data_IF_706623682015
#
_entry.id   IF_706623682015
#
_cell.length_a   1.000
_cell.length_b   1.000
_cell.length_c   1.000
_cell.angle_alpha   90.00
_cell.angle_beta   90.00
_cell.angle_gamma   90.00
#
_symmetry.space_group_name_H-M   'P 1'
#
loop_
_entity.id
_entity.type
_entity.pdbx_description
1 polymer ?
#
# COMPACT_ATOMS: atom_id res chain seq x y z
N UNK A 1 28.50 34.76 11.39
CA UNK A 1 28.37 33.59 10.73
C UNK A 1 27.29 32.78 12.41
N UNK A 2 26.11 32.86 12.06
CA UNK A 2 24.97 32.38 12.85
C UNK A 2 25.56 30.93 12.69
N UNK A 3 25.49 30.06 13.02
CA UNK A 3 26.15 28.63 13.31
C UNK A 3 24.07 27.88 13.54
N UNK A 4 23.87 27.82 11.97
CA UNK A 4 22.42 26.91 12.02
C UNK A 4 23.15 25.58 12.95
N UNK A 5 22.07 25.78 14.21
CA UNK A 5 21.73 24.35 15.10
C UNK A 5 20.76 23.56 14.38
N UNK A 6 21.18 22.79 13.80
CA UNK A 6 20.28 21.23 13.44
C UNK A 6 19.92 20.33 14.58
N UNK A 7 19.14 20.30 14.61
CA UNK A 7 18.41 19.77 15.56
C UNK A 7 18.70 18.23 15.55
N UNK A 8 19.50 17.48 16.17
CA UNK A 8 19.49 16.03 15.87
C UNK A 8 18.35 15.28 15.59
N UNK A 9 17.58 15.15 14.85
CA UNK A 9 16.75 13.86 14.88
C UNK A 9 16.98 12.54 15.61
N UNK A 10 15.80 12.45 16.92
CA UNK A 10 16.07 10.99 17.77
C UNK A 10 15.84 9.94 16.90
N UNK A 11 16.57 8.42 17.63
CA UNK A 11 16.07 7.40 16.55
C UNK A 11 14.78 7.24 17.18
N UNK A 12 14.08 6.47 16.64
CA UNK A 12 12.46 5.69 16.51
C UNK A 12 12.60 4.57 17.64
N UNK A 13 11.83 4.19 18.43
CA UNK A 13 11.78 2.96 19.57
C UNK A 13 11.63 1.99 18.81
N UNK A 14 12.35 1.25 18.42
CA UNK A 14 11.98 -0.07 17.84
C UNK A 14 10.60 -0.81 18.46
N UNK A 15 9.74 -1.55 17.28
CA UNK A 15 8.44 -1.92 18.07
C UNK A 15 8.87 -3.88 19.11
N UNK A 16 8.33 -3.72 19.96
CA UNK A 16 8.73 -5.09 20.78
C UNK A 16 8.52 -5.93 20.01
N UNK A 17 8.26 -6.27 19.34
CA UNK A 17 8.65 -7.80 18.55
C UNK A 17 9.16 -7.52 17.62
N UNK A 18 10.17 -6.69 17.51
CA UNK A 18 12.16 -6.45 16.98
C UNK A 18 12.06 -8.05 16.81
N UNK A 19 12.99 -8.63 16.11
CA UNK A 19 13.92 -9.54 16.44
C UNK A 19 15.18 -9.34 15.74
N UNK A 20 16.36 -8.54 16.61
CA UNK A 20 17.26 -8.24 16.18
C UNK A 20 18.36 -9.44 15.85
N UNK A 21 18.16 -10.86 15.86
CA UNK A 21 18.73 -11.86 15.65
C UNK A 21 18.62 -11.87 13.56
N UNK A 22 17.28 -11.80 13.64
CA UNK A 22 16.23 -11.60 11.52
C UNK A 22 16.35 -9.99 11.14
N UNK A 23 16.61 -9.54 11.99
CA UNK A 23 16.44 -8.02 12.02
C UNK A 23 14.71 -7.38 10.92
N UNK A 24 13.97 -8.01 11.70
CA UNK A 24 12.74 -8.01 10.93
C UNK A 24 11.64 -8.31 12.53
N UNK A 25 10.46 -7.82 12.45
CA UNK A 25 9.22 -7.98 13.35
C UNK A 25 8.50 -8.99 13.05
N UNK A 26 7.49 -9.53 13.65
CA UNK A 26 7.24 -11.20 14.10
C UNK A 26 5.87 -10.99 14.20
N UNK A 27 5.07 -11.79 14.09
CA UNK A 27 3.74 -11.83 14.46
C UNK A 27 3.99 -13.41 15.65
N UNK A 28 3.41 -13.56 16.74
CA UNK A 28 3.18 -15.12 17.27
C UNK A 28 2.01 -15.40 16.68
N UNK A 29 2.04 -16.82 16.08
CA UNK A 29 1.46 -17.78 15.35
C UNK A 29 1.53 -19.17 15.75
N UNK A 30 0.17 -20.02 15.97
CA UNK A 30 0.54 -21.65 16.43
C UNK A 30 1.63 -22.21 16.29
N UNK A 31 2.65 -21.90 14.84
CA UNK A 31 3.62 -22.67 14.68
C UNK A 31 4.92 -21.39 15.02
N UNK A 32 4.83 -21.09 16.07
CA UNK A 32 5.98 -20.25 16.85
C UNK A 32 5.87 -18.44 15.95
N UNK A 33 7.15 -18.30 15.94
CA UNK A 33 7.18 -16.22 15.28
C UNK A 33 7.71 -16.71 14.37
N UNK A 34 6.62 -16.12 13.51
CA UNK A 34 6.53 -15.97 12.23
C UNK A 34 6.76 -14.20 11.39
N UNK A 35 8.02 -13.78 10.68
CA UNK A 35 8.58 -12.79 10.20
C UNK A 35 7.74 -12.04 8.97
N UNK A 36 6.78 -11.48 8.91
CA UNK A 36 5.83 -11.36 7.93
C UNK A 36 6.69 -10.16 6.49
N UNK A 37 7.21 -10.24 5.37
CA UNK A 37 8.32 -9.33 4.43
C UNK A 37 7.27 -7.97 4.13
N UNK A 38 5.94 -8.14 4.11
CA UNK A 38 5.37 -6.90 4.21
C UNK A 38 5.90 -5.70 5.35
N UNK A 39 5.40 -6.24 6.91
CA UNK A 39 5.66 -5.84 7.78
C UNK A 39 6.92 -5.51 7.83
N UNK A 40 8.22 -5.91 7.43
CA UNK A 40 9.65 -5.59 7.10
C UNK A 40 9.68 -4.49 6.47
N UNK A 41 8.88 -4.60 5.40
CA UNK A 41 9.04 -3.13 4.28
C UNK A 41 8.46 -1.88 5.09
N UNK A 42 7.45 -2.14 5.93
CA UNK A 42 6.54 -0.89 6.61
C UNK A 42 7.45 -0.63 7.80
N UNK A 43 8.26 -1.49 8.43
CA UNK A 43 9.37 -1.26 9.53
C UNK A 43 10.49 -0.04 9.07
N UNK A 44 11.08 -0.33 7.67
CA UNK A 44 12.06 -0.21 6.73
C UNK A 44 11.70 1.41 5.91
N UNK A 45 10.45 1.46 6.02
CA UNK A 45 9.60 2.61 5.22
C UNK A 45 9.40 3.83 6.54
N UNK A 46 9.28 3.29 7.90
CA UNK A 46 8.94 4.15 9.01
C UNK A 46 10.46 4.99 8.80
N UNK A 47 11.32 4.05 9.56
CA UNK A 47 12.70 4.14 10.16
C UNK A 47 13.34 4.95 8.71
N UNK A 48 13.06 5.03 7.43
CA UNK A 48 13.80 5.93 6.85
C UNK A 48 12.94 7.19 6.99
N UNK A 49 11.73 7.16 6.98
CA UNK A 49 11.13 8.27 7.00
C UNK A 49 11.50 9.45 8.09
N UNK A 50 11.35 8.52 9.52
CA UNK A 50 12.58 9.39 10.53
C UNK A 50 13.67 10.32 10.29
N UNK A 51 14.77 9.29 9.57
CA UNK A 51 15.81 9.68 8.75
C UNK A 51 16.97 10.06 10.07
N UNK A 52 16.48 9.58 10.98
CA UNK A 52 17.89 9.46 12.14
C UNK A 52 19.26 8.55 11.86
N UNK A 53 20.54 8.76 12.02
CA UNK A 53 21.28 7.89 11.32
C UNK A 53 21.28 6.95 12.02
N UNK A 54 20.75 6.43 13.11
CA UNK A 54 20.62 4.93 13.69
C UNK A 54 19.70 4.32 12.62
N UNK A 55 18.47 5.34 12.98
CA UNK A 55 17.40 4.56 12.29
C UNK A 55 17.69 3.79 10.44
N UNK A 56 18.16 4.87 9.46
CA UNK A 56 18.92 4.25 8.41
C UNK A 56 19.77 2.95 8.22
N UNK A 57 20.60 3.19 9.41
CA UNK A 57 21.40 1.67 10.03
C UNK A 57 20.70 0.47 10.10
N UNK A 58 19.49 1.01 10.75
CA UNK A 58 18.60 -0.15 10.91
C UNK A 58 17.62 -0.67 9.92
N UNK A 59 17.12 0.23 9.37
CA UNK A 59 16.53 0.06 8.33
C UNK A 59 17.46 -0.76 7.36
N UNK A 60 18.89 -0.13 6.81
CA UNK A 60 19.15 -0.83 5.54
C UNK A 60 19.29 -2.26 5.83
N UNK A 61 19.36 -3.04 7.28
CA UNK A 61 19.53 -4.48 7.74
C UNK A 61 18.34 -4.40 7.58
N UNK A 62 17.05 -4.28 8.22
CA UNK A 62 15.65 -4.61 7.28
C UNK A 62 15.91 -4.70 6.06
N UNK A 63 16.57 -4.51 5.23
CA UNK A 63 15.79 -4.45 3.76
C UNK A 63 16.64 -5.32 3.29
N UNK A 64 18.51 -5.32 3.62
CA UNK A 64 18.72 -6.61 3.88
C UNK A 64 17.92 -8.13 4.28
N UNK A 65 17.74 -8.44 5.09
CA UNK A 65 16.68 -9.10 5.56
C UNK A 65 15.36 -9.57 4.92
N UNK A 66 14.91 -8.51 4.18
CA UNK A 66 13.22 -8.44 3.12
C UNK A 66 14.11 -8.84 2.02
N UNK A 67 14.89 -8.90 1.05
CA UNK A 67 15.49 -8.84 -0.15
C UNK A 67 15.84 -10.39 -0.23
N UNK A 68 16.16 -10.72 0.63
CA UNK A 68 16.83 -12.16 1.15
C UNK A 68 15.67 -13.34 1.22
N UNK A 69 14.42 -12.70 1.42
CA UNK A 69 13.06 -13.29 1.31
C UNK A 69 12.87 -13.20 -0.25
N UNK A 70 13.17 -12.47 -1.18
CA UNK A 70 12.62 -12.74 -2.65
C UNK A 70 13.20 -13.85 -3.28
N UNK A 71 11.93 -14.55 -4.16
CA UNK A 71 12.26 -15.99 -4.92
C UNK A 71 13.28 -15.61 -5.71
N UNK A 72 14.19 -16.10 -5.90
CA UNK A 72 15.88 -15.81 -6.80
C UNK A 72 16.03 -17.15 -7.27
N UNK A 73 15.46 -18.49 -7.44
CA UNK A 73 16.24 -19.71 -7.51
C UNK A 73 15.62 -19.66 -9.16
N UNK A 74 16.82 -19.89 -9.88
CA UNK A 74 16.39 -20.30 -10.99
C UNK A 74 15.96 -21.34 -11.73
N UNK A 75 14.67 -20.76 -12.78
CA UNK A 75 13.54 -21.64 -12.98
C UNK A 75 12.29 -22.04 -12.30
N UNK A 76 12.76 -21.37 -10.95
CA UNK A 76 11.52 -20.99 -10.51
C UNK A 76 10.31 -20.42 -11.07
N UNK A 77 8.91 -20.77 -11.03
CA UNK A 77 7.75 -20.09 -11.81
C UNK A 77 7.19 -18.45 -11.33
N UNK A 78 8.08 -18.34 -9.76
CA UNK A 78 7.99 -16.96 -9.22
C UNK A 78 8.96 -16.36 -8.87
N UNK A 79 9.81 -16.85 -9.94
CA UNK A 79 11.37 -16.34 -9.65
C UNK A 79 11.20 -14.39 -9.49
N UNK A 80 10.89 -13.64 -8.56
CA UNK A 80 10.87 -12.62 -8.54
C UNK A 80 9.97 -12.13 -7.05
N UNK A 81 8.76 -13.35 -6.98
CA UNK A 81 7.87 -12.61 -6.08
C UNK A 81 8.63 -12.90 -4.44
N UNK A 82 8.08 -12.58 -3.65
CA UNK A 82 8.54 -12.45 -2.11
C UNK A 82 7.85 -13.38 -1.64
N UNK A 83 8.36 -14.40 -0.81
CA UNK A 83 7.68 -15.12 0.08
C UNK A 83 6.73 -14.35 1.44
N UNK A 84 5.89 -14.71 1.76
CA UNK A 84 4.62 -13.94 2.66
C UNK A 84 4.88 -13.86 4.49
N UNK A 85 6.08 -14.97 4.74
CA UNK A 85 6.86 -14.86 5.45
C UNK A 85 8.16 -15.45 5.52
N UNK A 86 9.55 -14.76 6.10
CA UNK A 86 10.77 -15.39 6.06
C UNK A 86 11.02 -16.94 6.35
N UNK A 87 10.16 -17.33 7.11
CA UNK A 87 9.95 -19.11 7.26
C UNK A 87 9.54 -20.15 6.50
N UNK A 88 8.57 -19.40 5.15
CA UNK A 88 8.35 -20.23 4.46
C UNK A 88 9.36 -20.65 3.12
N UNK A 89 9.50 -21.91 2.35
CA UNK A 89 9.89 -22.39 2.09
C UNK A 89 9.98 -21.91 0.12
N UNK A 90 8.92 -21.64 -0.09
CA UNK A 90 8.52 -21.45 -1.26
C UNK A 90 7.23 -20.13 -0.98
N UNK A 91 6.92 -19.68 -2.95
CA UNK A 91 5.93 -18.48 -2.99
C UNK A 91 5.01 -19.67 -2.51
N UNK A 92 3.89 -19.08 -1.58
CA UNK A 92 2.87 -20.09 -1.38
C UNK A 92 1.57 -18.51 -1.95
N UNK A 93 1.74 -17.51 -1.36
CA UNK A 93 1.28 -16.43 -1.85
C UNK A 93 1.15 -15.89 -2.74
N UNK A 94 0.47 -15.19 -4.14
CA UNK A 94 1.11 -14.84 -5.35
C UNK A 94 0.87 -13.48 -5.21
N UNK A 95 0.20 -12.80 -4.18
CA UNK A 95 0.16 -11.52 -3.88
C UNK A 95 1.50 -11.04 -3.10
N UNK A 96 1.76 -11.64 -2.39
CA UNK A 96 3.13 -11.28 -1.57
C UNK A 96 3.70 -9.98 -2.05
N UNK A 97 4.66 -10.14 -3.39
CA UNK A 97 5.47 -9.04 -4.28
C UNK A 97 4.86 -7.94 -4.01
N UNK A 98 3.08 -7.76 -4.51
CA UNK A 98 2.37 -6.16 -4.88
C UNK A 98 2.21 -5.84 -3.39
N UNK A 99 2.16 -6.81 -1.94
CA UNK A 99 2.01 -6.05 -0.69
C UNK A 99 3.36 -5.45 -0.54
N UNK A 100 4.42 -6.47 -0.56
CA UNK A 100 5.81 -5.47 -0.74
C UNK A 100 6.41 -4.43 -1.05
N UNK A 101 5.90 -4.43 -3.12
CA UNK A 101 6.25 -3.49 -3.70
C UNK A 101 5.23 -2.21 -3.73
N UNK A 102 4.16 -2.22 -2.90
CA UNK A 102 3.22 -1.20 -2.67
C UNK A 102 3.75 -0.30 -1.51
N UNK A 103 5.06 -1.06 -0.48
CA UNK A 103 5.77 -0.28 0.58
C UNK A 103 7.24 0.48 0.16
N UNK A 104 7.79 -1.06 -0.88
CA UNK A 104 9.21 -0.13 -0.94
C UNK A 104 9.21 1.16 -2.06
N UNK A 105 8.48 0.74 -3.10
CA UNK A 105 8.45 2.11 -4.43
C UNK A 105 7.95 2.97 -3.88
N UNK A 106 7.02 3.88 -2.46
CA UNK A 106 6.82 5.04 -2.75
C UNK A 106 8.18 5.09 -1.36
N UNK A 107 8.75 3.98 -0.42
CA UNK A 107 9.85 4.48 0.06
C UNK A 107 10.93 5.19 -0.36
N UNK A 108 11.50 4.63 -1.80
CA UNK A 108 12.38 4.83 -2.50
C UNK A 108 11.82 5.81 -3.47
N UNK A 109 11.10 6.90 -3.75
CA UNK A 109 10.77 7.98 -4.45
C UNK A 109 10.93 9.12 -3.35
N UNK A 110 10.32 8.80 -1.82
CA UNK A 110 10.11 9.81 -0.73
C UNK A 110 11.79 9.93 -0.03
N UNK A 111 12.39 8.90 0.50
CA UNK A 111 13.80 8.53 1.13
C UNK A 111 14.48 7.47 0.59
N UNK A 112 15.14 7.11 -1.13
CA UNK A 112 15.77 6.52 -0.91
C UNK A 112 16.97 6.94 -1.26
N UNK A 113 17.36 8.07 -1.21
CA UNK A 113 18.53 9.28 -1.12
C UNK A 113 19.19 8.71 -0.12
N UNK A 114 18.79 8.60 1.21
CA UNK A 114 18.89 8.50 2.28
C UNK A 114 19.63 6.86 2.52
N UNK A 115 19.36 5.93 2.07
CA UNK A 115 20.18 4.91 1.42
C UNK A 115 21.60 4.97 1.24
N UNK A 116 22.41 3.97 1.57
CA UNK A 116 23.77 3.60 0.82
C UNK A 116 23.46 3.10 -0.54
N UNK A 117 24.57 3.49 -1.43
CA UNK A 117 24.50 3.62 -3.18
C UNK A 117 24.11 2.15 -3.35
N UNK A 118 24.81 1.09 -2.17
CA UNK A 118 25.24 -0.24 -2.77
C UNK A 118 23.23 -0.53 -2.43
N UNK A 119 22.55 -0.44 -1.12
CA UNK A 119 21.71 -0.35 -0.66
C UNK A 119 20.24 -0.04 -2.10
N UNK A 120 20.81 1.09 -2.06
CA UNK A 120 19.90 1.71 -3.26
C UNK A 120 19.42 1.28 -4.77
N UNK A 121 20.82 0.24 -4.92
CA UNK A 121 21.16 -0.47 -6.29
C UNK A 121 20.27 -1.93 -5.87
N UNK A 122 20.45 -2.13 -4.66
CA UNK A 122 19.67 -3.50 -4.46
C UNK A 122 18.32 -3.79 -4.08
N UNK A 123 17.75 -3.01 -3.53
CA UNK A 123 16.31 -2.42 -3.69
C UNK A 123 15.80 -1.88 -5.01
N UNK A 124 16.38 -1.53 -5.56
CA UNK A 124 15.98 -1.31 -6.83
C UNK A 124 16.28 -1.99 -8.24
N UNK A 125 16.78 -3.24 -8.08
CA UNK A 125 16.89 -4.40 -8.41
C UNK A 125 15.95 -5.19 -8.22
N UNK A 126 16.03 -5.57 -6.53
CA UNK A 126 14.84 -6.57 -6.37
C UNK A 126 13.54 -5.88 -6.69
N UNK A 127 13.51 -4.69 -6.81
CA UNK A 127 11.78 -4.19 -7.05
C UNK A 127 12.00 -4.50 -8.87
N UNK A 128 12.67 -4.27 -9.37
CA UNK A 128 12.57 -4.59 -10.58
C UNK A 128 12.52 -6.26 -11.03
N UNK A 129 12.66 -6.72 -10.35
CA UNK A 129 12.16 -8.25 -10.52
C UNK A 129 10.73 -8.51 -10.09
N UNK A 130 10.53 -8.23 -9.16
CA UNK A 130 9.07 -7.50 -8.76
C UNK A 130 8.00 -7.30 -9.43
N UNK A 131 8.71 -6.57 -10.39
CA UNK A 131 7.71 -5.84 -11.71
C UNK A 131 7.82 -6.68 -12.74
N UNK A 132 8.62 -7.37 -12.79
CA UNK A 132 8.96 -8.73 -14.08
C UNK A 132 7.87 -10.01 -13.09
N UNK A 133 7.82 -10.39 -12.30
CA UNK A 133 6.56 -11.22 -11.58
C UNK A 133 5.15 -10.91 -11.90
N UNK A 134 4.99 -9.65 -11.40
CA UNK A 134 3.69 -8.82 -11.64
C UNK A 134 3.15 -8.73 -13.02
N UNK A 135 3.96 -8.70 -14.01
CA UNK A 135 3.92 -8.63 -15.38
C UNK A 135 3.30 -10.12 -15.59
N UNK A 136 4.08 -11.16 -15.08
CA UNK A 136 4.22 -12.42 -15.45
C UNK A 136 2.54 -12.47 -14.78
N UNK A 137 1.71 -12.63 -13.78
CA UNK A 137 1.08 -12.31 -13.03
C UNK A 137 -0.39 -12.49 -13.42
N UNK A 138 -0.11 -10.80 -13.73
CA UNK A 138 -1.09 -10.23 -15.06
C UNK A 138 -3.04 -10.42 -14.57
N UNK A 139 -2.75 -10.12 -12.81
CA UNK A 139 -4.37 -9.81 -12.39
C UNK A 139 -5.27 -9.48 -13.24
N UNK A 140 -5.69 -9.77 -13.07
CA UNK A 140 -7.49 -9.95 -13.64
C UNK A 140 -7.89 -7.90 -12.83
N UNK A 141 -8.26 -7.10 -13.77
CA UNK A 141 -8.93 -5.90 -13.40
C UNK A 141 -9.97 -6.06 -12.05
N UNK A 142 -11.03 -7.44 -12.03
CA UNK A 142 -11.91 -7.35 -11.19
C UNK A 142 -11.99 -8.21 -10.15
N UNK A 143 -10.32 -8.53 -9.80
CA UNK A 143 -9.59 -8.37 -8.39
C UNK A 143 -8.76 -7.07 -7.80
N UNK A 144 -10.06 -6.70 -7.78
CA UNK A 144 -9.73 -5.05 -7.17
C UNK A 144 -8.45 -4.75 -6.25
N UNK A 145 -8.53 -5.08 -4.94
CA UNK A 145 -7.06 -4.27 -4.36
C UNK A 145 -5.88 -5.21 -4.72
N UNK A 146 -5.72 -5.94 -5.55
CA UNK A 146 -4.63 -6.26 -6.22
C UNK A 146 -4.49 -5.63 -7.36
N UNK A 147 -5.55 -5.77 -8.57
CA UNK A 147 -5.50 -4.84 -9.39
C UNK A 147 -4.94 -3.09 -9.36
N UNK A 148 -5.43 -3.02 -8.08
CA UNK A 148 -5.45 -1.62 -7.54
C UNK A 148 -3.61 -1.41 -7.37
N UNK A 149 -2.97 -2.51 -6.12
CA UNK A 149 -1.75 -2.71 -5.85
C UNK A 149 -0.71 -2.56 -7.53
N UNK A 150 -1.24 -3.68 -8.74
CA UNK A 150 -0.51 -3.69 -9.71
C UNK A 150 -0.61 -2.66 -10.39
N UNK A 151 -1.40 -1.65 -10.58
CA UNK A 151 -1.65 -0.60 -11.43
C UNK A 151 -0.51 0.60 -10.61
N UNK A 152 -0.55 0.89 -9.43
CA UNK A 152 0.44 1.39 -8.80
C UNK A 152 1.49 1.35 -8.52
N UNK A 153 2.07 -0.09 -8.26
CA UNK A 153 3.37 -0.77 -8.80
C UNK A 153 4.10 -0.17 -9.81
N UNK A 154 3.14 -0.60 -11.01
CA UNK A 154 4.12 -0.68 -12.43
C UNK A 154 4.01 0.85 -12.64
N UNK A 155 2.97 1.57 -12.68
CA UNK A 155 3.27 3.14 -13.10
C UNK A 155 4.71 4.00 -12.09
N UNK A 156 4.90 3.55 -10.71
CA UNK A 156 5.53 3.95 -9.94
C UNK A 156 6.55 3.80 -9.94
N UNK A 157 7.03 2.05 -10.36
CA UNK A 157 7.99 1.77 -10.51
C UNK A 157 8.32 2.01 -11.51
N UNK A 158 8.05 1.49 -12.81
CA UNK A 158 8.33 1.69 -14.45
C UNK A 158 9.20 3.19 -14.32
N UNK A 159 8.68 4.52 -13.25
CA UNK A 159 8.62 5.92 -13.09
C UNK A 159 10.10 5.59 -12.57
N UNK A 160 10.37 5.05 -11.24
CA UNK A 160 11.24 5.15 -10.45
C UNK A 160 12.62 4.18 -11.28
N UNK A 161 12.35 3.34 -12.20
CA UNK A 161 13.30 2.80 -12.67
C UNK A 161 13.38 3.48 -14.34
N UNK A 162 13.42 4.34 -14.37
CA UNK A 162 12.85 5.37 -15.93
C UNK A 162 12.97 3.72 -16.79
N UNK A 163 12.18 2.91 -16.84
CA UNK A 163 11.37 1.90 -17.62
C UNK A 163 10.22 2.22 -18.28
N UNK A 164 9.97 2.72 -19.62
CA UNK A 164 8.30 3.42 -20.07
C UNK A 164 7.34 2.66 -20.57
N UNK A 165 8.56 0.93 -20.77
CA UNK A 165 7.40 -0.50 -20.96
C UNK A 165 6.98 -0.58 -19.93
N UNK A 166 7.36 -1.00 -18.58
CA UNK A 166 6.88 -0.91 -17.55
C UNK A 166 5.44 0.08 -17.15
N UNK A 167 5.81 1.47 -17.16
CA UNK A 167 5.11 2.68 -16.78
C UNK A 167 4.37 2.59 -17.83
N UNK A 168 3.98 2.32 -18.76
CA UNK A 168 3.07 2.25 -20.01
C UNK A 168 1.97 1.30 -19.64
N UNK A 169 2.64 -0.03 -18.94
CA UNK A 169 1.49 -1.15 -18.89
C UNK A 169 0.76 -1.23 -17.67
N UNK A 170 1.18 0.18 -16.30
CA UNK A 170 0.52 0.67 -15.94
C UNK A 170 -0.71 1.29 -15.82
N UNK A 171 -0.26 2.36 -17.11
CA UNK A 171 -0.98 3.43 -17.28
C UNK A 171 -2.26 3.28 -18.27
N UNK A 172 -2.14 2.16 -18.90
CA UNK A 172 -2.86 1.02 -19.62
C UNK A 172 -4.11 0.12 -18.84
N UNK A 173 -3.20 -0.27 -17.63
CA UNK A 173 -4.31 -1.44 -16.71
C UNK A 173 -5.47 -0.27 -15.84
N UNK A 174 -4.90 1.04 -16.02
CA UNK A 174 -5.78 1.93 -15.02
C UNK A 174 -6.45 2.35 -15.69
N UNK A 175 -6.66 2.35 -17.23
CA UNK A 175 -8.17 3.01 -18.06
C UNK A 175 -8.62 1.42 -18.21
N UNK A 176 -8.36 0.25 -18.30
CA UNK A 176 -9.25 -1.31 -18.16
C UNK A 176 -10.09 -0.70 -17.43
N UNK A 177 -9.12 -0.81 -15.72
CA UNK A 177 -9.71 -0.96 -13.97
C UNK A 177 -10.94 0.08 -14.53
N UNK A 178 -11.30 1.28 -14.91
CA UNK A 178 -11.68 2.55 -14.83
C UNK A 178 -12.99 1.99 -15.67
N UNK A 179 -12.53 1.38 -17.15
CA UNK A 179 -13.82 1.12 -17.91
C UNK A 179 -14.06 0.06 -17.74
N UNK A 180 -13.98 -1.36 -16.30
CA UNK A 180 -14.08 -2.44 -16.25
C UNK A 180 -15.49 -1.68 -14.84
N UNK A 181 -15.03 -0.62 -14.08
CA UNK A 181 -15.67 0.36 -12.92
C UNK A 181 -16.92 0.66 -13.62
N UNK A 182 -16.66 1.48 -14.83
CA UNK A 182 -18.10 2.43 -15.44
C UNK A 182 -18.73 0.69 -16.13
N UNK A 183 -18.66 0.13 -16.42
CA UNK A 183 -19.45 -1.07 -16.62
C UNK A 183 -20.50 -1.99 -15.36
N UNK A 184 -19.50 -1.61 -14.42
CA UNK A 184 -20.81 -2.22 -13.39
C UNK A 184 -21.03 -1.11 -12.36
N UNK A 185 -20.62 -0.11 -12.37
CA UNK A 185 -20.97 1.15 -11.02
C UNK A 185 -19.97 1.43 -10.24
N UNK A 186 -19.11 -0.32 -9.67
CA UNK A 186 -18.23 0.12 -8.72
C UNK A 186 -17.47 -1.08 -8.50
N UNK A 187 -15.69 -1.08 -8.09
CA UNK A 187 -14.92 -2.07 -8.31
C UNK A 187 -15.51 -3.66 -7.41
N UNK A 188 -15.33 -4.93 -7.61
CA UNK A 188 -16.09 -6.06 -7.51
C UNK A 188 -15.86 -6.03 -5.85
N UNK A 189 -15.18 -5.80 -5.40
CA UNK A 189 -14.76 -5.76 -4.09
C UNK A 189 -15.84 -5.02 -3.13
N UNK A 190 -16.85 -4.80 -3.80
CA UNK A 190 -18.13 -3.57 -3.09
C UNK A 190 -18.26 -3.64 -1.62
N UNK A 191 -18.10 -2.27 -1.11
CA UNK A 191 -18.81 -1.88 0.54
C UNK A 191 -17.43 -3.36 1.21
N UNK A 192 -16.56 -3.19 0.71
CA UNK A 192 -15.64 -4.03 1.47
C UNK A 192 -14.62 -2.84 3.00
N UNK A 193 -14.59 -3.03 4.03
CA UNK A 193 -14.36 -2.97 5.04
C UNK A 193 -12.87 -3.06 5.01
N UNK A 194 -12.01 -3.92 4.39
CA UNK A 194 -10.51 -4.08 4.47
C UNK A 194 -10.40 -4.10 3.05
N UNK A 195 -10.97 -4.01 2.00
CA UNK A 195 -9.89 -3.74 0.99
C UNK A 195 -10.41 -2.44 0.11
N UNK A 196 -11.58 -1.37 0.42
CA UNK A 196 -11.72 -0.49 0.25
C UNK A 196 -10.40 0.27 0.45
N UNK A 197 -10.11 0.55 1.73
CA UNK A 197 -9.30 1.10 2.34
C UNK A 197 -7.85 0.78 1.50
N UNK A 198 -7.43 -0.90 1.23
CA UNK A 198 -6.24 -1.04 0.28
C UNK A 198 -6.14 -0.08 -0.73
N UNK A 199 -7.62 -0.40 -1.34
CA UNK A 199 -7.83 0.43 -3.31
C UNK A 199 -7.60 2.09 -2.79
N UNK A 200 -7.89 2.69 -2.11
CA UNK A 200 -8.14 4.40 -2.07
C UNK A 200 -6.46 4.42 -2.15
N UNK A 201 -5.92 3.74 -0.92
CA UNK A 201 -4.45 4.13 0.08
C UNK A 201 -3.55 4.05 -1.45
N UNK A 202 -3.98 2.88 -2.31
CA UNK A 202 -2.84 2.72 -3.44
C UNK A 202 -2.90 4.22 -4.68
N UNK A 203 -4.07 4.45 -4.82
CA UNK A 203 -4.49 5.60 -5.39
C UNK A 203 -3.83 7.05 -5.01
N UNK A 204 -3.78 6.70 -3.44
CA UNK A 204 -3.30 7.79 -2.87
C UNK A 204 -1.76 7.97 -2.93
N UNK A 205 -0.84 6.92 -3.33
CA UNK A 205 0.57 6.80 -3.60
C UNK A 205 0.58 7.66 -5.34
N UNK A 206 -0.55 7.08 -6.09
CA UNK A 206 -0.58 7.30 -7.59
C UNK A 206 -0.81 9.01 -7.43
N UNK A 207 -1.43 9.45 -6.99
CA UNK A 207 -1.92 11.22 -6.67
C UNK A 207 -0.65 11.86 -6.35
N UNK A 208 0.07 11.33 -5.31
CA UNK A 208 1.48 11.79 -4.82
C UNK A 208 2.13 12.41 -5.75
N UNK A 209 2.78 10.55 -6.33
CA UNK A 209 3.89 10.68 -7.02
C UNK A 209 3.60 10.64 -8.50
N UNK A 210 2.89 9.48 -9.17
CA UNK A 210 2.65 9.34 -10.51
C UNK A 210 3.15 11.09 -11.47
N UNK A 211 4.05 10.67 -12.52
CA UNK A 211 4.57 12.06 -13.13
C UNK A 211 3.17 11.77 -14.38
N UNK A 212 2.45 10.74 -14.94
CA UNK A 212 2.04 10.99 -15.99
C UNK A 212 0.37 11.58 -15.55
N UNK A 213 0.31 12.33 -16.04
CA UNK A 213 -1.18 13.57 -15.79
C UNK A 213 -2.30 13.16 -16.17
N UNK A 214 -2.88 12.31 -17.17
CA UNK A 214 -3.70 11.72 -17.25
C UNK A 214 -4.13 10.49 -16.29
N UNK A 215 -3.12 9.59 -15.68
CA UNK A 215 -3.12 8.88 -14.63
C UNK A 215 -3.37 9.26 -13.59
N UNK A 216 -2.87 10.64 -12.66
CA UNK A 216 -3.15 11.11 -11.69
C UNK A 216 -4.36 11.67 -11.80
N UNK A 217 -5.26 12.25 -12.75
CA UNK A 217 -6.38 12.49 -12.80
C UNK A 217 -7.38 11.18 -12.33
N UNK A 218 -6.90 10.13 -13.29
CA UNK A 218 -8.01 8.75 -13.30
C UNK A 218 -7.52 8.14 -11.98
N UNK A 219 -6.68 8.38 -11.14
CA UNK A 219 -6.64 8.10 -10.02
C UNK A 219 -7.01 9.09 -8.97
N UNK A 220 -7.45 9.69 -9.15
CA UNK A 220 -8.60 10.91 -7.95
C UNK A 220 -9.83 10.44 -8.56
N UNK A 221 -10.14 10.53 -9.70
CA UNK A 221 -11.88 10.00 -10.14
C UNK A 221 -11.56 8.56 -9.49
N UNK A 222 -10.61 7.50 -9.07
CA UNK A 222 -11.67 6.58 -8.93
C UNK A 222 -11.18 6.54 -7.43
N UNK A 223 -10.46 6.89 -6.30
CA UNK A 223 -10.33 7.50 -5.18
C UNK A 223 -11.76 8.55 -4.75
N UNK A 224 -12.05 8.84 -5.39
CA UNK A 224 -13.65 9.77 -5.23
C UNK A 224 -14.73 9.28 -5.02
N UNK A 225 -14.80 7.94 -6.29
CA UNK A 225 -15.64 7.02 -6.60
C UNK A 225 -15.94 6.54 -5.26
N UNK A 226 -14.87 5.40 -4.69
CA UNK A 226 -14.70 4.89 -3.66
C UNK A 226 -14.86 5.48 -2.51
N UNK A 227 -14.59 6.59 -2.19
CA UNK A 227 -14.60 7.38 -1.22
C UNK A 227 -15.88 8.04 -0.64
N UNK A 228 -16.45 8.33 -2.00
CA UNK A 228 -18.10 8.74 -2.05
C UNK A 228 -19.10 7.44 -1.63
N UNK A 229 -18.73 5.91 -2.10
CA UNK A 229 -19.05 5.04 -2.09
C UNK A 229 -19.38 5.26 -0.21
N UNK A 230 -18.15 5.07 0.50
CA UNK A 230 -17.97 4.90 1.65
C UNK A 230 -18.66 5.78 2.38
N UNK A 231 -18.87 7.04 1.77
CA UNK A 231 -19.68 8.45 2.54
C UNK A 231 -20.97 7.94 2.49
N UNK A 232 -21.26 7.52 1.34
CA UNK A 232 -22.90 6.88 1.25
C UNK A 232 -23.47 5.83 2.04
N UNK A 233 -22.56 4.98 2.44
CA UNK A 233 -23.18 4.05 3.18
C UNK A 233 -22.71 4.48 4.83
N UNK A 234 -22.31 5.04 5.40
CA UNK A 234 -22.12 5.53 6.86
C UNK A 234 -23.59 5.56 7.44
N UNK A 235 -23.96 5.06 8.24
CA UNK A 235 -25.39 5.14 8.99
C UNK A 235 -25.46 6.69 9.89
N UNK A 236 -25.97 7.57 9.40
CA UNK A 236 -25.71 8.84 9.85
C UNK A 236 -26.08 8.67 11.23
N UNK A 237 -27.04 8.18 12.57
CA UNK A 237 -27.42 8.24 13.70
C UNK A 237 -26.31 7.37 14.49
N UNK A 238 -25.48 6.37 13.80
CA UNK A 238 -24.69 5.13 14.77
C UNK A 238 -22.66 5.55 13.53
N UNK A 239 -22.96 6.58 13.20
CA UNK A 239 -21.22 6.91 12.23
C UNK A 239 -20.70 5.47 11.89
N UNK A 240 -21.66 4.59 11.48
CA UNK A 240 -20.78 3.45 11.34
C UNK A 240 -21.51 2.55 9.77
N UNK A 241 -20.16 2.21 8.81
CA UNK A 241 -20.63 1.87 7.87
C UNK A 241 -21.18 0.43 7.85
N UNK A 242 -22.56 0.91 6.87
CA UNK A 242 -23.75 0.07 6.64
C UNK A 242 -23.43 -1.18 5.58
N UNK A 243 -23.63 -2.60 6.19
CA UNK A 243 -24.04 -3.68 5.13
C UNK A 243 -24.71 -3.73 4.03
N UNK A 244 -25.06 -4.88 3.08
CA UNK A 244 -24.28 -5.63 3.52
C UNK A 244 -22.35 -5.92 3.06
N UNK A 245 -21.68 -6.26 4.06
CA UNK A 245 -20.13 -5.91 3.40
C UNK A 245 -19.49 -7.39 3.21
N UNK A 246 -18.71 -7.18 1.43
CA UNK A 246 -17.76 -8.40 0.76
C UNK A 246 -16.34 -8.06 1.79
N UNK A 247 -16.06 -9.15 2.38
CA UNK A 247 -14.80 -9.75 2.49
C UNK A 247 -14.12 -9.10 3.85
N UNK A 248 -15.10 -8.56 5.10
CA UNK A 248 -14.83 -8.21 6.02
C UNK A 248 -14.38 -8.70 7.12
N UNK A 249 -14.20 -10.21 7.04
CA UNK A 249 -13.38 -11.12 7.87
C UNK A 249 -13.17 -10.85 8.94
N UNK A 250 -13.80 -9.94 9.78
CA UNK A 250 -14.44 -9.95 10.92
C UNK A 250 -15.79 -10.51 11.54
N UNK A 251 -16.08 -11.39 12.77
CA UNK A 251 -17.16 -11.71 13.06
C UNK A 251 -18.29 -10.59 13.32
N UNK A 252 -17.73 -9.31 14.00
CA UNK A 252 -18.42 -8.47 14.49
C UNK A 252 -17.76 -7.26 13.74
N UNK A 253 -18.79 -6.96 12.60
CA UNK A 253 -18.90 -5.96 12.14
C UNK A 253 -19.07 -4.43 12.96
N UNK A 254 -19.54 -4.66 14.00
CA UNK A 254 -20.15 -3.71 14.84
C UNK A 254 -18.77 -3.20 15.23
N UNK A 255 -18.10 -2.28 15.63
CA UNK A 255 -16.93 -1.61 16.14
C UNK A 255 -17.63 -0.98 16.96
N UNK A 256 -17.68 -0.88 18.42
CA UNK A 256 -17.87 0.69 19.56
C UNK A 256 -17.84 2.21 18.82
N UNK A 257 -16.47 2.22 18.70
CA UNK A 257 -16.35 3.49 17.24
C UNK A 257 -16.09 3.09 15.52
N UNK A 258 -16.44 4.18 15.18
CA UNK A 258 -16.60 4.09 13.98
C UNK A 258 -14.98 4.69 13.29
N UNK A 259 -13.96 3.96 12.51
CA UNK A 259 -12.60 4.13 12.40
C UNK A 259 -13.00 4.56 10.67
N UNK A 260 -14.07 4.48 10.01
CA UNK A 260 -14.23 4.70 8.69
C UNK A 260 -14.63 6.19 8.28
N UNK A 261 -14.91 7.08 9.81
CA UNK A 261 -15.25 8.42 9.30
C UNK A 261 -13.83 9.10 9.79
N UNK A 262 -13.50 8.58 10.79
CA UNK A 262 -11.57 9.27 10.45
C UNK A 262 -10.88 8.92 9.48
N UNK A 263 -10.95 8.06 8.60
CA UNK A 263 -10.23 7.59 7.83
C UNK A 263 -10.74 8.47 6.54
N UNK A 264 -12.09 8.85 6.19
CA UNK A 264 -12.47 9.70 5.19
C UNK A 264 -11.73 10.83 5.50
N UNK A 265 -12.05 11.34 6.75
CA UNK A 265 -11.84 12.45 7.38
C UNK A 265 -9.78 12.64 6.68
N UNK A 266 -9.24 12.17 7.48
CA UNK A 266 -7.34 11.89 6.42
C UNK A 266 -7.42 12.08 5.53
N UNK A 267 -7.96 11.11 4.40
CA UNK A 267 -8.35 11.50 3.23
C UNK A 267 -8.50 12.97 2.42
N UNK A 268 -9.15 12.80 3.05
CA UNK A 268 -9.83 14.28 2.69
C UNK A 268 -8.76 15.71 2.99
N UNK A 269 -7.96 15.55 4.38
CA UNK A 269 -7.04 16.42 4.87
C UNK A 269 -5.88 16.18 3.49
N UNK A 270 -5.40 14.52 3.14
CA UNK A 270 -4.53 14.66 2.40
C UNK A 270 -4.38 14.62 1.32
N UNK A 271 -5.65 15.51 0.49
CA UNK A 271 -6.45 15.79 -0.66
C UNK A 271 -6.22 14.49 -1.69
N UNK A 272 -6.47 13.27 -1.11
CA UNK A 272 -6.92 11.84 -1.93
C UNK A 272 -8.48 11.95 -2.14
N UNK A 273 -9.46 12.72 -1.61
CA UNK A 273 -10.41 12.77 -1.49
C UNK A 273 -10.99 14.33 -1.41
N UNK A 274 -11.59 14.95 -2.12
CA UNK A 274 -12.32 16.18 -2.78
C UNK A 274 -13.18 16.71 -1.46
N UNK A 275 -13.02 17.70 -0.74
CA UNK A 275 -13.74 18.20 0.46
C UNK A 275 -15.31 17.93 0.62
N UNK A 276 -15.77 18.24 -0.40
CA UNK A 276 -17.11 17.89 -0.63
C UNK A 276 -17.64 16.88 -0.26
N UNK A 277 -17.48 16.03 -0.02
CA UNK A 277 -17.54 14.57 0.18
C UNK A 277 -17.30 14.55 1.71
N UNK A 278 -17.35 15.23 2.69
CA UNK A 278 -17.58 15.65 4.18
C UNK A 278 -18.75 16.15 3.89
N UNK A 279 -19.17 17.16 3.24
CA UNK A 279 -20.66 17.61 3.36
C UNK A 279 -21.89 16.52 2.64
N UNK A 280 -21.27 15.71 1.81
CA UNK A 280 -22.42 14.37 1.93
C UNK A 280 -22.49 13.35 3.10
N UNK A 281 -21.56 13.27 3.88
CA UNK A 281 -21.71 12.69 5.35
C UNK A 281 -22.62 13.84 5.93
N UNK A 282 -22.38 14.98 6.15
CA UNK A 282 -22.88 15.96 7.41
C UNK A 282 -23.93 16.32 6.89
N UNK A 283 -24.27 16.70 5.70
CA UNK A 283 -26.13 16.48 5.51
C UNK A 283 -26.56 15.62 4.53
N UNK A 284 -26.50 14.47 5.19
CA UNK A 284 -27.58 13.35 5.73
C UNK A 284 -28.65 13.79 6.03
N UNK A 285 -29.94 14.15 5.77
CA UNK A 285 -31.07 14.11 6.24
C UNK A 285 -31.65 13.25 7.43
N UNK A 286 -31.41 13.77 8.67
CA UNK A 286 -32.04 13.23 9.93
C UNK A 286 -33.48 12.34 9.55
N UNK A 287 -33.97 12.82 8.71
CA UNK A 287 -35.50 11.61 8.19
C UNK A 287 -35.55 10.53 7.82
N UNK A 288 -34.44 9.80 7.67
CA UNK A 288 -34.19 8.45 7.76
C UNK A 288 -34.40 7.57 9.11
N UNK A 289 -34.68 8.22 10.10
CA UNK A 289 -35.30 7.67 11.58
C UNK A 289 -36.44 6.60 11.66
N UNK A 290 -36.24 5.95 10.83
CA UNK A 290 -37.52 4.29 11.65
C UNK A 290 -36.89 3.84 13.11
#
# INVERSE_FOLDING_TARGET
MMATVVAAVMALTLPNNFNPETNMVYQEKDNGRMHPTRDAATLASRLLANGAPEDIAVAENVLNALIACQETREGDPHYGNFWWYREDEMVEDLNAVEFVLSTLIPMMIEHGDRLSPDMQNRVKASIRLGLEEIERLNVLVAYTNIAAKDITNTCLGGELLNDPKIAARGYKKMVEWMAFTDQFGTPFEFNSPTYTKVAINAMEHLIKHVQHPDTKVRAQTMATRMGLSVALHIHPKTGRWAGPHSRAYHPTVVAETSPEIEQLESWIQKDVLPAWIQDAVDQRPEKFQV
#
